data_IF_442323869119
#
_entry.id   IF_442323869119
#
_cell.length_a   1.000
_cell.length_b   1.000
_cell.length_c   1.000
_cell.angle_alpha   90.00
_cell.angle_beta   90.00
_cell.angle_gamma   90.00
#
_symmetry.space_group_name_H-M   'P 1'
#
loop_
_entity.id
_entity.type
_entity.pdbx_description
1 polymer ?
#
# COMPACT_ATOMS: atom_id res chain seq x y z
N UNK A 1 5.77 18.18 14.90
CA UNK A 1 6.99 17.47 14.07
C UNK A 1 6.82 15.97 14.16
N UNK A 2 6.40 15.55 13.24
CA UNK A 2 6.59 13.82 13.24
C UNK A 2 7.67 13.26 13.20
N UNK A 3 8.36 12.40 13.86
CA UNK A 3 9.07 11.55 14.02
C UNK A 3 8.74 10.34 13.11
N UNK A 4 9.09 9.89 12.00
CA UNK A 4 9.00 8.85 11.28
C UNK A 4 9.15 7.45 12.27
N UNK A 5 7.94 6.65 11.85
CA UNK A 5 7.92 5.66 12.74
C UNK A 5 8.75 4.21 12.64
N UNK A 6 9.81 4.24 13.24
CA UNK A 6 10.99 3.14 12.74
C UNK A 6 10.85 1.65 13.67
N UNK A 7 10.86 1.04 13.06
CA UNK A 7 11.55 -0.40 13.45
C UNK A 7 12.84 -0.82 13.94
N UNK A 8 13.33 -1.57 14.77
CA UNK A 8 14.09 -2.21 15.56
C UNK A 8 15.45 -2.21 13.80
N UNK A 9 14.64 -3.32 12.84
CA UNK A 9 15.37 -3.32 11.98
C UNK A 9 16.01 -2.12 11.27
N UNK A 10 15.31 -1.51 10.73
CA UNK A 10 15.59 0.13 10.12
C UNK A 10 17.03 0.52 10.71
N UNK A 11 16.72 0.80 12.08
CA UNK A 11 17.66 1.06 13.23
C UNK A 11 19.05 0.69 12.95
N UNK A 12 19.35 -0.76 12.77
CA UNK A 12 20.16 -1.95 12.71
C UNK A 12 20.86 -1.67 11.45
N UNK A 13 20.05 -1.27 10.47
CA UNK A 13 20.58 -1.25 8.58
C UNK A 13 21.43 0.40 8.77
N UNK A 14 20.65 1.13 9.08
CA UNK A 14 21.41 2.35 9.14
C UNK A 14 22.91 2.11 10.03
N UNK A 15 22.43 2.20 11.00
CA UNK A 15 23.97 1.34 11.66
C UNK A 15 24.90 0.55 11.26
N UNK A 16 24.27 -0.56 10.71
CA UNK A 16 25.61 -0.95 9.43
C UNK A 16 25.88 -0.17 8.64
N UNK A 17 25.12 0.54 7.63
CA UNK A 17 25.97 1.47 6.55
C UNK A 17 26.61 2.40 7.05
N UNK A 18 26.58 2.91 7.96
CA UNK A 18 27.27 3.66 8.87
C UNK A 18 28.70 2.83 9.34
N UNK A 19 29.40 1.98 9.08
CA UNK A 19 30.26 1.02 9.29
C UNK A 19 30.95 1.45 7.90
N UNK A 20 30.38 1.26 7.10
CA UNK A 20 30.80 1.45 5.94
C UNK A 20 32.04 2.87 4.88
N UNK A 21 32.71 2.45 4.72
CA UNK A 21 33.49 3.71 4.05
C UNK A 21 32.67 4.54 2.67
N UNK A 22 33.20 5.82 2.80
CA UNK A 22 32.47 7.03 2.18
C UNK A 22 31.68 7.01 0.41
N UNK A 23 33.01 6.26 -0.47
CA UNK A 23 32.96 6.06 -1.20
C UNK A 23 31.74 4.95 -1.52
N UNK A 24 31.90 3.84 -0.66
CA UNK A 24 31.50 2.54 -0.64
C UNK A 24 29.80 2.92 -0.14
N UNK A 25 29.65 3.55 0.49
CA UNK A 25 28.08 4.56 0.89
C UNK A 25 27.65 4.94 -0.32
N UNK A 26 28.41 5.96 -1.00
CA UNK A 26 27.95 6.57 -1.91
C UNK A 26 27.61 5.96 -2.99
N UNK A 27 28.09 4.67 -3.28
CA UNK A 27 28.24 3.35 -4.79
C UNK A 27 26.49 2.67 -4.44
N UNK A 28 26.62 2.52 -3.15
CA UNK A 28 24.60 1.63 -2.73
C UNK A 28 23.76 3.09 -2.88
N UNK A 29 24.14 4.19 -2.48
CA UNK A 29 22.70 4.82 -2.72
C UNK A 29 22.83 5.29 -3.61
N UNK A 30 23.42 5.81 -4.92
CA UNK A 30 23.21 6.07 -6.60
C UNK A 30 22.64 4.88 -6.61
N UNK A 31 22.87 3.32 -6.52
CA UNK A 31 22.36 2.57 -7.26
C UNK A 31 20.47 2.30 -6.40
N UNK A 32 20.21 3.03 -5.24
CA UNK A 32 19.07 2.86 -4.33
C UNK A 32 18.15 3.83 -5.45
N UNK A 33 18.72 5.27 -5.58
CA UNK A 33 18.66 6.12 -6.19
C UNK A 33 18.09 6.10 -7.84
N UNK A 34 18.59 5.50 -8.27
CA UNK A 34 19.00 5.33 -10.58
C UNK A 34 17.78 4.59 -10.67
N UNK A 35 17.63 3.30 -9.36
CA UNK A 35 16.49 2.44 -9.17
C UNK A 35 15.13 2.08 -8.46
N UNK A 36 14.44 3.45 -8.54
CA UNK A 36 12.98 3.37 -7.78
C UNK A 36 12.36 1.94 -7.80
N UNK A 37 12.05 1.31 -7.25
CA UNK A 37 11.12 0.17 -6.92
C UNK A 37 11.63 -0.87 -6.84
N UNK A 38 13.00 -0.99 -7.68
CA UNK A 38 13.76 -2.46 -7.47
C UNK A 38 14.42 -3.05 -6.61
N UNK A 39 13.61 -4.47 -6.64
CA UNK A 39 14.07 -5.60 -5.23
C UNK A 39 15.73 -5.40 -5.23
N UNK A 40 16.53 -5.41 -3.87
CA UNK A 40 18.11 -5.70 -3.87
C UNK A 40 18.35 -6.57 -5.12
N UNK A 41 17.59 -7.71 -5.23
CA UNK A 41 17.63 -8.59 -6.43
C UNK A 41 17.83 -8.43 -7.45
N UNK A 42 17.48 -7.02 -8.15
CA UNK A 42 17.51 -6.57 -9.57
C UNK A 42 18.59 -5.11 -9.55
N UNK A 43 18.92 -4.68 -8.20
CA UNK A 43 19.88 -3.68 -8.58
C UNK A 43 21.17 -4.28 -8.24
N UNK A 44 21.10 -5.41 -8.51
CA UNK A 44 22.79 -6.03 -9.10
C UNK A 44 23.06 -6.91 -9.01
N UNK A 45 23.98 -7.38 -10.29
CA UNK A 45 23.93 -8.74 -11.04
C UNK A 45 24.89 -9.13 -10.27
N UNK A 46 24.53 -10.72 -10.53
CA UNK A 46 25.32 -12.01 -9.38
C UNK A 46 27.05 -11.28 -9.52
N UNK A 47 27.74 -10.96 -10.28
CA UNK A 47 28.90 -10.38 -10.38
C UNK A 47 29.15 -9.65 -9.28
N UNK A 48 28.79 -8.49 -9.55
CA UNK A 48 28.67 -7.14 -9.13
C UNK A 48 28.34 -7.45 -7.46
N UNK A 49 27.61 -8.03 -7.06
CA UNK A 49 26.88 -8.28 -5.97
C UNK A 49 28.10 -9.53 -5.03
N UNK A 50 28.54 -10.18 -5.71
CA UNK A 50 29.88 -11.24 -5.23
C UNK A 50 31.39 -10.43 -4.81
N UNK A 51 31.37 -9.01 -5.95
CA UNK A 51 32.54 -8.21 -5.88
C UNK A 51 32.10 -7.35 -4.37
N UNK A 52 30.45 -7.41 -4.74
CA UNK A 52 30.27 -5.98 -3.65
C UNK A 52 30.31 -6.44 -2.10
N UNK A 53 29.66 -7.64 -2.11
CA UNK A 53 29.42 -8.06 -1.02
C UNK A 53 31.44 -8.70 0.09
N UNK A 54 32.44 -9.17 -1.10
CA UNK A 54 33.57 -8.90 -1.08
C UNK A 54 34.10 -8.01 0.35
N UNK A 55 34.45 -7.01 -1.12
CA UNK A 55 34.66 -5.50 -0.66
C UNK A 55 33.54 -4.83 0.64
N UNK A 56 32.66 -5.15 0.83
CA UNK A 56 32.29 -4.34 2.00
C UNK A 56 32.38 -5.46 3.36
N UNK A 57 32.51 -6.57 3.13
CA UNK A 57 32.14 -7.88 4.56
C UNK A 57 31.18 -8.16 4.85
N UNK A 58 29.92 -7.77 4.40
CA UNK A 58 28.68 -7.78 4.63
C UNK A 58 28.09 -8.73 4.10
N UNK A 59 26.93 -9.27 4.62
CA UNK A 59 26.18 -10.42 4.16
C UNK A 59 24.91 -10.07 2.95
N UNK A 60 24.70 -10.72 2.23
CA UNK A 60 23.24 -10.57 1.17
C UNK A 60 22.41 -10.04 1.89
N UNK A 61 21.85 -10.89 3.13
CA UNK A 61 20.52 -9.87 4.07
C UNK A 61 21.19 -8.72 4.77
N UNK A 62 22.18 -8.75 5.24
CA UNK A 62 22.51 -7.29 5.89
C UNK A 62 22.69 -6.12 4.41
N UNK A 63 23.07 -6.02 3.35
CA UNK A 63 22.75 -5.13 2.22
C UNK A 63 21.17 -5.24 1.52
N UNK A 64 20.61 -6.38 1.68
CA UNK A 64 19.18 -5.89 1.54
C UNK A 64 17.92 -5.78 2.30
N UNK A 65 18.37 -5.64 3.58
CA UNK A 65 17.83 -4.84 4.86
C UNK A 65 18.42 -3.43 4.88
N UNK A 66 19.72 -2.98 3.99
CA UNK A 66 20.36 -1.98 4.08
C UNK A 66 19.26 -1.12 2.99
N UNK A 67 19.15 -1.70 1.97
CA UNK A 67 18.69 -1.34 0.46
C UNK A 67 16.63 -1.24 0.96
N UNK A 68 16.32 -1.64 1.98
CA UNK A 68 15.16 -1.59 2.39
C UNK A 68 14.81 -0.41 2.80
N UNK A 69 15.75 -0.37 4.08
CA UNK A 69 15.66 0.90 4.97
C UNK A 69 15.85 2.59 4.01
N UNK A 70 16.84 2.41 3.46
CA UNK A 70 16.57 3.42 2.77
C UNK A 70 15.62 4.06 2.14
N UNK A 71 15.30 2.76 1.21
CA UNK A 71 14.08 2.66 0.17
C UNK A 71 12.74 3.38 0.91
N UNK A 72 12.46 2.61 1.78
CA UNK A 72 11.49 3.07 3.22
C UNK A 72 11.53 4.71 3.12
N UNK A 73 13.11 4.96 3.74
CA UNK A 73 12.75 6.57 4.42
C UNK A 73 12.70 7.21 3.10
N UNK A 74 13.20 6.88 2.03
CA UNK A 74 13.01 7.79 0.16
C UNK A 74 11.71 8.09 0.04
N UNK A 75 10.92 6.76 0.06
CA UNK A 75 9.45 7.03 0.31
C UNK A 75 8.63 7.96 0.97
N UNK A 76 9.29 7.72 2.28
CA UNK A 76 8.10 8.44 3.13
C UNK A 76 8.97 10.11 2.96
N UNK A 77 10.02 10.61 1.94
CA UNK A 77 10.12 11.99 2.03
C UNK A 77 9.32 12.51 0.23
N UNK A 78 8.92 11.29 -0.40
CA UNK A 78 8.28 11.60 -1.39
C UNK A 78 7.01 11.69 -1.20
N UNK A 79 6.51 11.06 0.03
CA UNK A 79 4.66 11.17 0.59
C UNK A 79 5.07 12.21 1.10
N UNK A 80 6.01 13.08 2.53
CA UNK A 80 5.58 13.94 3.01
C UNK A 80 6.02 15.08 1.82
N UNK A 81 6.35 15.08 1.13
CA UNK A 81 7.57 16.06 0.50
C UNK A 81 8.68 16.54 1.42
N UNK A 82 9.10 15.99 2.24
CA UNK A 82 10.13 17.05 3.06
C UNK A 82 11.04 15.62 3.88
N UNK A 83 12.25 16.07 2.67
CA UNK A 83 13.64 15.70 3.00
C UNK A 83 13.92 15.27 4.38
N UNK A 84 13.69 16.89 4.73
CA UNK A 84 14.42 16.80 6.33
C UNK A 84 13.93 16.46 7.07
N UNK A 85 12.40 15.68 7.42
CA UNK A 85 12.16 14.57 8.50
C UNK A 85 13.18 13.29 8.25
N UNK A 86 13.39 13.19 7.01
CA UNK A 86 13.92 11.88 7.04
C UNK A 86 15.69 12.03 7.32
N UNK A 87 15.91 13.33 7.26
CA UNK A 87 17.46 13.74 8.10
C UNK A 87 17.54 13.67 9.09
N UNK A 88 16.90 14.29 9.61
CA UNK A 88 16.80 14.50 10.97
C UNK A 88 16.53 13.09 11.89
N UNK A 89 15.61 12.31 11.02
CA UNK A 89 15.49 10.84 11.75
C UNK A 89 16.80 9.89 11.43
N UNK A 90 17.59 10.62 10.32
CA UNK A 90 18.79 9.63 9.69
C UNK A 90 20.17 10.33 11.33
N UNK A 91 19.93 11.53 11.33
CA UNK A 91 21.08 12.26 12.22
C UNK A 91 20.32 11.64 13.52
N UNK A 92 19.03 11.99 13.89
CA UNK A 92 18.48 11.04 15.20
C UNK A 92 19.01 9.00 15.68
N UNK A 93 19.27 8.82 14.43
CA UNK A 93 19.40 7.22 14.62
C UNK A 93 21.23 7.33 14.83
N UNK A 94 22.00 8.42 14.45
CA UNK A 94 22.92 8.16 14.65
C UNK A 94 24.26 8.21 13.35
N UNK A 95 23.90 8.10 11.90
CA UNK A 95 24.43 8.52 10.51
C UNK A 95 25.45 9.45 10.84
N UNK A 96 26.52 9.45 10.47
CA UNK A 96 27.31 10.23 10.33
C UNK A 96 27.24 11.44 9.28
N UNK A 97 27.78 12.63 10.03
CA UNK A 97 27.78 13.56 9.15
C UNK A 97 28.03 13.42 8.07
N UNK A 98 28.98 12.74 7.27
CA UNK A 98 29.61 12.49 6.14
C UNK A 98 28.53 11.85 4.99
N UNK A 99 28.01 11.37 6.25
CA UNK A 99 26.95 9.99 4.58
C UNK A 99 25.48 10.53 4.92
N UNK A 100 25.61 11.23 5.82
CA UNK A 100 24.08 12.70 5.70
C UNK A 100 24.45 13.36 4.51
N UNK A 101 25.91 13.92 4.29
CA UNK A 101 25.94 14.93 3.30
C UNK A 101 25.91 13.93 1.98
N UNK A 102 26.49 12.66 2.05
CA UNK A 102 26.40 11.79 0.40
C UNK A 102 24.71 11.78 0.23
N UNK A 103 24.26 11.45 1.10
CA UNK A 103 22.56 11.41 1.28
C UNK A 103 22.15 12.61 0.73
N UNK A 104 22.32 13.77 0.98
CA UNK A 104 21.80 15.04 0.37
C UNK A 104 22.61 15.00 -0.91
N UNK A 105 23.55 15.03 -1.49
CA UNK A 105 24.06 14.91 -2.60
C UNK A 105 23.88 14.18 -3.77
N UNK A 106 23.27 13.14 -3.20
CA UNK A 106 22.38 12.47 -3.81
C UNK A 106 20.70 12.53 -4.08
N UNK A 107 20.27 12.98 -3.09
CA UNK A 107 18.65 13.39 -3.41
C UNK A 107 18.96 14.72 -4.46
N UNK A 108 19.53 15.60 -4.16
CA UNK A 108 20.13 16.74 -5.21
C UNK A 108 19.68 16.24 -6.47
N UNK A 109 20.89 15.15 -6.78
CA UNK A 109 21.26 14.85 -8.22
C UNK A 109 19.78 14.04 -8.68
N UNK A 110 19.35 13.26 -7.93
CA UNK A 110 18.49 11.86 -8.39
C UNK A 110 17.34 11.99 -7.81
N UNK A 111 17.53 12.99 -6.86
CA UNK A 111 15.62 12.63 -6.09
C UNK A 111 14.42 13.30 -6.83
N UNK A 112 14.69 14.09 -8.14
CA UNK A 112 13.22 14.27 -9.05
C UNK A 112 12.95 13.10 -9.64
N UNK A 113 14.11 12.61 -10.47
CA UNK A 113 13.64 11.79 -11.07
C UNK A 113 13.00 10.43 -10.69
N UNK A 114 13.85 10.03 -9.20
CA UNK A 114 13.51 9.30 -8.07
C UNK A 114 11.65 9.75 -8.10
N UNK A 115 11.33 10.82 -7.85
CA UNK A 115 9.99 11.09 -7.11
C UNK A 115 9.30 10.69 -7.97
N UNK A 116 9.59 10.89 -9.61
CA UNK A 116 8.40 11.13 -10.74
C UNK A 116 8.29 9.25 -11.01
N UNK A 117 9.30 8.47 -10.33
CA UNK A 117 9.35 7.04 -10.99
C UNK A 117 8.81 6.19 -9.81
N UNK A 118 8.36 6.73 -8.19
CA UNK A 118 7.70 6.34 -7.14
C UNK A 118 6.40 6.98 -7.67
N UNK A 119 6.14 7.87 -7.76
CA UNK A 119 4.89 8.60 -8.29
C UNK A 119 3.90 7.53 -9.26
N UNK A 120 4.64 7.55 -10.33
CA UNK A 120 4.08 6.30 -11.50
C UNK A 120 3.79 4.97 -11.52
N UNK A 121 4.79 4.25 -10.45
CA UNK A 121 4.90 2.98 -9.49
C UNK A 121 5.01 3.27 -7.72
N UNK A 122 4.53 3.27 -7.35
CA UNK A 122 4.57 3.16 -5.45
C UNK A 122 5.18 1.88 -5.20
N UNK A 123 6.51 1.92 -4.57
CA UNK A 123 6.64 1.12 -3.91
C UNK A 123 6.18 0.13 -2.98
N UNK A 124 5.04 0.69 -2.10
CA UNK A 124 4.42 -0.36 -1.41
C UNK A 124 3.76 -0.42 -1.89
N UNK A 125 3.25 -0.99 -3.29
CA UNK A 125 2.14 -1.66 -3.67
C UNK A 125 2.46 -3.05 -3.68
N UNK A 126 2.64 -3.84 -2.46
CA UNK A 126 3.46 -5.64 -2.49
C UNK A 126 2.30 -6.45 -3.46
N UNK A 127 0.99 -5.89 -3.38
CA UNK A 127 -0.38 -6.45 -4.01
C UNK A 127 -1.21 -5.53 -4.67
N UNK A 128 -1.12 -5.79 -6.11
CA UNK A 128 -2.17 -5.12 -7.15
C UNK A 128 -3.48 -5.60 -7.43
N UNK A 129 -4.25 -4.82 -7.30
CA UNK A 129 -5.90 -5.22 -7.68
C UNK A 129 -5.93 -5.34 -8.98
N UNK A 130 -6.28 -6.56 -10.00
CA UNK A 130 -6.01 -6.92 -11.13
C UNK A 130 -7.31 -7.16 -11.87
N UNK A 131 -8.21 -7.36 -10.62
CA UNK A 131 -9.52 -7.98 -11.20
C UNK A 131 -10.30 -7.39 -10.61
N UNK A 132 -11.34 -6.97 -10.85
CA UNK A 132 -12.65 -6.57 -9.78
C UNK A 132 -14.03 -6.94 -10.79
N UNK A 133 -14.70 -7.66 -9.80
CA UNK A 133 -16.11 -7.89 -10.44
C UNK A 133 -17.35 -7.41 -9.38
N UNK A 134 -18.64 -7.16 -9.32
CA UNK A 134 -19.46 -7.34 -8.61
C UNK A 134 -20.63 -7.60 -8.66
N UNK A 135 -21.48 -8.20 -7.82
CA UNK A 135 -22.86 -8.79 -8.08
C UNK A 135 -23.86 -8.19 -6.76
N UNK A 136 -25.14 -7.99 -6.85
CA UNK A 136 -26.06 -7.63 -5.79
C UNK A 136 -27.09 -8.73 -5.20
N UNK A 137 -26.74 -8.93 -4.37
CA UNK A 137 -27.32 -10.11 -4.05
C UNK A 137 -29.02 -9.95 -3.26
N UNK A 138 -29.86 -10.05 -3.23
CA UNK A 138 -31.55 -10.12 -2.28
C UNK A 138 -31.40 -11.81 -1.23
N UNK A 139 -30.99 -11.62 0.11
CA UNK A 139 -31.36 -12.98 0.88
C UNK A 139 -32.99 -12.41 0.82
N UNK A 140 -33.89 -13.27 0.39
CA UNK A 140 -34.80 -13.69 0.20
C UNK A 140 -35.08 -14.81 1.32
N UNK A 141 -34.51 -15.38 1.98
CA UNK A 141 -34.93 -15.85 2.99
C UNK A 141 -35.13 -15.89 3.97
N UNK A 142 -34.26 -14.99 4.57
CA UNK A 142 -34.41 -14.12 6.15
C UNK A 142 -35.42 -12.67 5.67
N UNK A 143 -35.99 -13.12 4.52
CA UNK A 143 -37.57 -11.90 4.44
C UNK A 143 -38.39 -12.53 5.43
N UNK A 144 -38.91 -11.26 6.18
CA UNK A 144 -40.22 -11.09 6.82
C UNK A 144 -41.27 -10.89 6.02
N UNK A 145 -41.35 -11.20 4.83
CA UNK A 145 -42.30 -11.19 3.71
C UNK A 145 -43.41 -12.11 4.18
N UNK A 146 -44.90 -11.73 4.26
CA UNK A 146 -45.28 -12.66 4.17
C UNK A 146 -45.72 -13.42 3.21
N UNK A 147 -45.18 -14.89 3.43
CA UNK A 147 -45.26 -15.84 1.71
C UNK A 147 -47.16 -15.74 1.84
N UNK A 148 -47.59 -15.30 0.72
CA UNK A 148 -49.35 -15.09 0.46
C UNK A 148 -49.15 -16.76 -0.58
N UNK A 149 -49.45 -17.43 0.81
CA UNK A 149 -50.27 -18.90 0.00
C UNK A 149 -51.89 -18.58 -1.03
N UNK A 150 -51.31 -18.24 -1.98
CA UNK A 150 -52.50 -17.84 -2.92
C UNK A 150 -53.58 -19.27 -2.82
N UNK A 151 -54.23 -19.66 -1.60
CA UNK A 151 -55.47 -20.32 -1.40
C UNK A 151 -56.36 -19.76 -0.85
N UNK A 152 -56.67 -19.00 -0.84
CA UNK A 152 -58.27 -17.97 -0.72
C UNK A 152 -58.15 -16.66 -1.39
N UNK A 153 -58.26 -16.39 -2.51
CA UNK A 153 -58.95 -15.65 -3.56
C UNK A 153 -60.61 -15.65 -3.08
N UNK A 154 -60.43 -14.67 -2.21
CA UNK A 154 -62.13 -14.62 -2.00
C UNK A 154 -62.74 -13.76 -1.46
N UNK A 155 -63.70 -12.93 -2.61
CA UNK A 155 -63.85 -11.81 -2.69
C UNK A 155 -63.91 -10.25 -1.89
N UNK A 156 -63.93 -11.12 -0.82
CA UNK A 156 -64.47 -10.13 0.43
C UNK A 156 -62.80 -9.96 1.37
N UNK A 157 -62.07 -9.22 0.14
CA UNK A 157 -60.60 -8.77 0.89
C UNK A 157 -60.98 -7.35 1.54
N UNK A 158 -60.25 -7.03 2.71
CA UNK A 158 -60.82 -6.00 3.10
C UNK A 158 -59.67 -4.91 2.41
N UNK A 159 -59.95 -3.81 2.10
CA UNK A 159 -58.41 -2.66 1.38
C UNK A 159 -57.32 -3.10 2.24
N UNK A 160 -56.16 -2.78 1.57
CA UNK A 160 -55.07 -2.88 2.41
C UNK A 160 -54.77 -1.35 2.47
N UNK A 161 -55.09 -0.63 3.56
CA UNK A 161 -55.35 0.59 4.09
C UNK A 161 -53.72 0.98 3.95
N UNK A 162 -52.56 0.33 4.14
CA UNK A 162 -51.12 0.99 4.26
C UNK A 162 -50.45 -0.02 3.48
N UNK A 163 -49.79 0.59 2.13
CA UNK A 163 -48.75 0.01 1.57
C UNK A 163 -47.71 0.00 2.47
N UNK A 164 -47.27 0.18 3.59
CA UNK A 164 -45.74 0.16 4.47
C UNK A 164 -45.73 -0.90 4.78
N UNK A 165 -46.81 -1.94 5.15
CA UNK A 165 -46.82 -3.37 5.66
C UNK A 165 -46.68 -4.62 4.39
N UNK A 166 -46.47 -4.01 3.22
CA UNK A 166 -46.23 -5.44 2.65
C UNK A 166 -44.87 -5.81 1.96
N UNK A 167 -43.81 -4.43 2.32
CA UNK A 167 -42.03 -5.03 2.34
C UNK A 167 -41.60 -4.97 3.49
N UNK A 168 -41.08 -6.14 3.99
CA UNK A 168 -39.84 -6.45 4.92
C UNK A 168 -39.26 -5.40 4.94
N UNK A 169 -38.63 -4.73 5.61
CA UNK A 169 -37.44 -3.75 6.06
C UNK A 169 -36.17 -4.59 5.46
N UNK A 170 -36.20 -6.36 5.17
CA UNK A 170 -35.23 -6.91 4.87
C UNK A 170 -34.93 -6.70 3.37
N UNK A 171 -36.22 -6.77 2.49
CA UNK A 171 -36.41 -6.80 1.19
C UNK A 171 -35.38 -5.28 1.02
N UNK A 172 -35.03 -4.57 1.68
CA UNK A 172 -34.36 -2.81 1.29
C UNK A 172 -33.16 -3.22 1.81
N UNK A 173 -32.32 -4.47 2.12
CA UNK A 173 -30.77 -4.46 2.31
C UNK A 173 -30.58 -5.15 1.30
N UNK A 174 -30.09 -5.04 0.51
CA UNK A 174 -29.31 -5.69 -1.00
C UNK A 174 -27.77 -5.93 0.13
N UNK A 175 -27.19 -7.11 -0.68
CA UNK A 175 -25.95 -7.34 -0.33
C UNK A 175 -25.17 -7.18 -1.49
N UNK A 176 -23.94 -6.08 -1.73
CA UNK A 176 -22.96 -6.03 -2.33
C UNK A 176 -22.00 -7.05 -2.38
N UNK A 177 -22.04 -7.81 -3.18
CA UNK A 177 -20.53 -9.01 -3.20
C UNK A 177 -19.50 -8.79 -4.45
N UNK A 178 -18.65 -7.96 -3.58
CA UNK A 178 -17.26 -8.02 -4.76
C UNK A 178 -16.35 -8.66 -4.69
N UNK A 179 -15.90 -9.52 -5.87
CA UNK A 179 -14.65 -10.28 -5.96
C UNK A 179 -13.39 -9.43 -6.65
N UNK A 180 -12.44 -9.49 -6.11
CA UNK A 180 -11.52 -9.29 -6.01
C UNK A 180 -10.24 -10.24 -6.16
N UNK A 181 -9.13 -9.55 -7.37
CA UNK A 181 -8.37 -10.38 -7.40
C UNK A 181 -6.76 -9.34 -7.23
N UNK A 182 -6.11 -9.94 -6.22
CA UNK A 182 -4.85 -9.68 -6.13
C UNK A 182 -3.36 -10.44 -6.62
N UNK A 183 -2.52 -9.63 -7.36
CA UNK A 183 -1.55 -10.44 -7.45
C UNK A 183 -0.20 -9.74 -6.94
N UNK A 184 0.59 -10.57 -6.68
CA UNK A 184 1.67 -9.99 -6.08
C UNK A 184 2.54 -9.42 -7.39
N UNK A 185 3.59 -8.35 -7.07
CA UNK A 185 4.42 -7.64 -7.94
C UNK A 185 5.28 -8.54 -8.86
N UNK A 186 5.53 -9.99 -8.17
CA UNK A 186 6.64 -11.14 -8.82
C UNK A 186 5.70 -11.95 -9.89
N UNK A 187 4.33 -11.50 -9.76
CA UNK A 187 3.42 -12.73 -10.63
C UNK A 187 3.23 -13.68 -9.97
N UNK A 188 3.84 -14.35 -8.66
CA UNK A 188 3.94 -15.56 -8.54
C UNK A 188 3.01 -16.12 -7.74
N UNK A 189 2.34 -14.89 -7.21
CA UNK A 189 0.89 -15.21 -6.08
C UNK A 189 0.15 -14.57 -6.53
N UNK A 190 -1.15 -15.06 -6.49
CA UNK A 190 -2.54 -14.22 -6.86
C UNK A 190 -3.70 -14.61 -5.71
N UNK A 191 -3.74 -14.02 -4.95
CA UNK A 191 -5.36 -14.13 -4.21
C UNK A 191 -6.05 -13.41 -4.46
N UNK A 192 -7.62 -14.57 -4.60
CA UNK A 192 -9.01 -14.87 -4.75
C UNK A 192 -9.23 -14.36 -3.41
N UNK A 193 -10.26 -13.14 -3.37
CA UNK A 193 -10.92 -13.33 -2.05
C UNK A 193 -12.45 -12.32 -2.65
N UNK A 194 -13.39 -12.77 -2.07
CA UNK A 194 -15.26 -12.19 -1.88
C UNK A 194 -14.89 -11.41 -0.69
N UNK A 195 -15.65 -10.01 -0.89
CA UNK A 195 -16.33 -9.41 0.44
C UNK A 195 -17.79 -9.01 0.16
N UNK A 196 -18.26 -9.36 1.40
CA UNK A 196 -20.28 -9.30 0.81
C UNK A 196 -20.33 -7.68 2.20
N UNK A 197 -20.93 -6.71 1.25
CA UNK A 197 -20.92 -5.68 1.68
C UNK A 197 -22.66 -5.12 2.33
N UNK A 198 -22.71 -4.63 3.24
CA UNK A 198 -24.20 -3.90 3.45
C UNK A 198 -24.56 -2.58 3.27
N UNK A 199 -25.57 -2.20 2.86
CA UNK A 199 -26.13 -0.66 2.27
C UNK A 199 -24.89 0.35 3.27
N UNK A 200 -25.22 0.08 4.56
CA UNK A 200 -24.33 1.52 5.37
C UNK A 200 -22.70 0.95 5.00
N UNK A 201 -22.11 -0.07 4.81
CA UNK A 201 -20.63 -0.58 4.39
C UNK A 201 -19.87 0.20 3.56
N UNK A 202 -21.01 -0.09 2.28
CA UNK A 202 -20.69 0.51 0.81
C UNK A 202 -20.67 2.15 0.81
N UNK A 203 -21.61 2.57 1.69
CA UNK A 203 -21.50 4.36 1.75
C UNK A 203 -20.38 4.56 2.36
N UNK A 204 -20.22 4.03 3.26
CA UNK A 204 -18.90 4.30 4.31
C UNK A 204 -17.38 4.11 3.33
N UNK A 205 -17.41 2.68 2.70
CA UNK A 205 -16.25 2.06 1.80
C UNK A 205 -16.04 3.70 0.60
N UNK A 206 -17.65 3.86 -0.34
CA UNK A 206 -16.83 5.42 -1.40
C UNK A 206 -16.86 6.77 -0.58
N UNK A 207 -17.10 6.66 0.61
CA UNK A 207 -16.99 8.03 1.73
C UNK A 207 -14.86 8.11 1.63
N UNK A 208 -15.03 6.89 1.92
CA UNK A 208 -13.18 6.65 2.14
C UNK A 208 -12.33 6.58 0.94
N UNK A 209 -12.91 5.90 -0.43
CA UNK A 209 -12.21 6.05 -1.12
C UNK A 209 -12.19 8.14 -2.06
N UNK A 210 -13.68 8.21 -2.30
CA UNK A 210 -12.83 9.81 -2.12
C UNK A 210 -12.37 10.45 -1.41
N UNK A 211 -12.02 10.29 -0.52
CA UNK A 211 -11.17 11.27 0.68
C UNK A 211 -9.98 10.95 0.19
N UNK A 212 -9.67 9.34 -0.28
CA UNK A 212 -8.35 8.75 -0.81
C UNK A 212 -7.94 9.50 -1.90
N UNK A 213 -8.80 9.61 -3.20
CA UNK A 213 -9.11 10.37 -4.22
C UNK A 213 -8.84 12.03 -4.51
N UNK A 214 -9.37 12.88 -3.41
CA UNK A 214 -8.94 14.38 -2.76
C UNK A 214 -7.43 13.94 -2.11
N UNK A 215 -7.06 13.33 -1.45
CA UNK A 215 -5.63 12.74 -0.96
C UNK A 215 -4.79 12.94 -2.32
N UNK A 216 -4.86 12.09 -3.50
CA UNK A 216 -4.01 12.10 -4.43
C UNK A 216 -4.27 12.78 -5.39
N UNK A 217 -4.74 13.70 -5.17
CA UNK A 217 -5.16 15.23 -6.38
C UNK A 217 -4.57 15.81 -5.61
N UNK A 218 -4.63 16.05 -4.54
CA UNK A 218 -3.81 17.01 -3.91
C UNK A 218 -1.78 16.62 -3.98
N UNK A 219 -1.61 15.59 -4.21
CA UNK A 219 -0.95 15.30 -4.72
C UNK A 219 0.47 15.61 -5.91
N UNK A 220 -0.81 15.67 -6.73
CA UNK A 220 -0.80 15.75 -8.63
C UNK A 220 -0.09 17.77 -8.15
#
# INVERSE_FOLDING_TARGET
MSLIKINQNIVDAILLFNKLDSAKAEAILIKIFSSPTSKYSELFTEKELNKLLALLKINEEQLNNIVRAFSFLLMHAVAERNIKDVEQTLAHIGLSQGHIALFQKQWVTYGNEYTIKIRERPVAIQQELKEFTWSISLPLESSKLPLKNATHLREDSFPIDHNEELYSIDAKNPQLILNMLLQQEDGSNSEKFAVRLEKAQIQNLFENLEKIQDQLDLLL
#
